data_IF_217026065499
#
_entry.id   IF_217026065499
#
_cell.length_a   1.000
_cell.length_b   1.000
_cell.length_c   1.000
_cell.angle_alpha   90.00
_cell.angle_beta   90.00
_cell.angle_gamma   90.00
#
_symmetry.space_group_name_H-M   'P 1'
#
loop_
_entity.id
_entity.type
_entity.pdbx_description
1 polymer ?
#
# COMPACT_ATOMS: atom_id res chain seq x y z
N UNK A 1 -25.13 43.49 -1.53
CA UNK A 1 -23.91 44.15 -2.21
C UNK A 1 -23.76 45.24 -1.61
N UNK A 2 -22.10 45.71 -1.41
CA UNK A 2 -21.83 46.68 -0.85
C UNK A 2 -21.42 47.71 -1.91
N UNK A 3 -22.01 48.80 -2.09
CA UNK A 3 -22.19 49.38 -3.34
C UNK A 3 -21.00 51.22 -3.17
N UNK A 4 -20.28 51.05 -1.62
CA UNK A 4 -19.33 52.77 -1.55
C UNK A 4 -18.27 52.01 -0.62
N UNK A 5 -17.58 52.82 -0.48
CA UNK A 5 -16.27 52.15 0.64
C UNK A 5 -16.75 52.75 1.94
N UNK A 6 -17.64 53.55 1.82
CA UNK A 6 -18.52 54.01 3.47
C UNK A 6 -19.17 53.26 3.98
N UNK A 7 -19.71 52.36 3.04
CA UNK A 7 -21.28 51.41 3.47
C UNK A 7 -19.58 49.98 4.00
N UNK A 8 -18.85 49.50 3.43
CA UNK A 8 -17.69 48.60 3.45
C UNK A 8 -17.39 49.15 5.25
N UNK A 9 -16.83 50.29 5.60
CA UNK A 9 -16.10 50.87 6.89
C UNK A 9 -17.30 51.27 7.71
N UNK A 10 -18.26 50.95 7.58
CA UNK A 10 -19.58 50.99 8.51
C UNK A 10 -19.86 49.76 8.91
N UNK A 11 -19.91 48.74 7.81
CA UNK A 11 -19.93 47.35 8.04
C UNK A 11 -19.00 47.00 9.05
N UNK A 12 -17.58 47.03 8.84
CA UNK A 12 -16.36 47.01 8.77
C UNK A 12 -15.85 46.80 10.73
N UNK A 13 -16.46 48.34 10.89
CA UNK A 13 -16.79 48.78 12.45
C UNK A 13 -17.90 48.30 13.25
N UNK A 14 -18.85 47.81 12.20
CA UNK A 14 -19.81 47.06 13.53
C UNK A 14 -19.65 45.94 13.68
N UNK A 15 -18.67 45.43 12.75
CA UNK A 15 -18.05 43.54 12.69
C UNK A 15 -17.21 43.24 13.93
N UNK A 16 -15.95 44.45 14.35
CA UNK A 16 -15.28 44.80 14.42
C UNK A 16 -15.74 45.00 16.00
N UNK A 17 -16.87 45.30 16.30
CA UNK A 17 -17.29 45.72 17.71
C UNK A 17 -18.12 44.11 18.47
N UNK A 18 -18.18 42.91 17.37
CA UNK A 18 -18.74 41.77 17.46
C UNK A 18 -17.94 41.12 18.48
N UNK A 19 -18.11 41.32 20.02
CA UNK A 19 -16.69 40.18 20.79
C UNK A 19 -17.20 38.70 20.45
N UNK A 20 -17.96 38.44 19.55
CA UNK A 20 -17.80 36.74 18.89
C UNK A 20 -16.73 36.43 17.98
N UNK A 21 -16.91 37.22 17.22
CA UNK A 21 -15.86 37.12 16.47
C UNK A 21 -14.27 37.62 16.31
N UNK A 22 -14.01 38.53 17.45
CA UNK A 22 -12.81 38.83 17.59
C UNK A 22 -11.84 37.79 18.15
N UNK A 23 -11.31 37.68 17.44
CA UNK A 23 -10.03 36.81 17.87
C UNK A 23 -10.21 35.05 17.00
N UNK A 24 -11.06 35.10 16.45
CA UNK A 24 -12.08 33.95 16.04
C UNK A 24 -11.94 34.00 14.01
N UNK A 25 -12.43 35.13 13.68
CA UNK A 25 -12.02 35.33 12.32
C UNK A 25 -11.35 36.71 11.69
N UNK A 26 -11.03 37.73 12.91
CA UNK A 26 -9.87 38.56 12.73
C UNK A 26 -9.27 39.15 13.96
N UNK A 27 -8.11 38.97 13.82
CA UNK A 27 -6.95 38.94 14.62
C UNK A 27 -5.46 39.39 13.76
N UNK A 28 -4.87 40.28 14.76
CA UNK A 28 -3.80 40.80 14.46
C UNK A 28 -3.46 41.10 12.58
N UNK A 29 -4.20 41.47 11.74
CA UNK A 29 -4.00 41.67 10.30
C UNK A 29 -4.73 40.52 9.93
N UNK A 30 -4.64 39.36 10.39
CA UNK A 30 -5.42 38.41 9.60
C UNK A 30 -6.85 37.89 9.20
N UNK A 31 -7.83 37.71 8.59
CA UNK A 31 -9.07 37.42 8.51
C UNK A 31 -8.60 36.07 8.31
N UNK A 32 -9.95 35.49 9.11
CA UNK A 32 -10.29 34.33 8.36
C UNK A 32 -11.77 34.28 7.45
N UNK A 33 -11.87 33.29 6.77
CA UNK A 33 -13.30 33.27 5.40
C UNK A 33 -13.61 31.91 5.51
N UNK A 34 -14.41 31.31 6.30
CA UNK A 34 -15.48 29.99 6.30
C UNK A 34 -16.51 30.21 5.09
N UNK A 35 -15.75 28.97 4.30
CA UNK A 35 -16.96 28.49 3.39
C UNK A 35 -17.73 27.30 3.47
N UNK A 36 -18.85 27.38 3.61
CA UNK A 36 -19.43 26.09 4.08
C UNK A 36 -20.27 25.62 2.10
N UNK A 37 -19.51 23.94 2.10
CA UNK A 37 -19.77 23.62 1.12
C UNK A 37 -21.01 22.85 1.68
N UNK A 38 -21.64 22.06 0.25
CA UNK A 38 -22.83 21.48 0.00
C UNK A 38 -22.25 19.59 -0.09
N UNK A 39 -23.01 19.11 0.83
CA UNK A 39 -22.86 17.60 0.62
C UNK A 39 -22.76 17.09 -0.86
N UNK A 40 -22.78 17.93 -1.58
CA UNK A 40 -22.48 17.57 -3.12
C UNK A 40 -21.23 17.58 -3.46
N UNK A 41 -20.56 17.93 -3.09
CA UNK A 41 -18.77 18.42 -3.20
C UNK A 41 -18.22 17.62 -1.98
N UNK A 42 -19.11 16.58 -1.32
CA UNK A 42 -18.37 15.30 -1.03
C UNK A 42 -17.71 14.43 -1.33
N UNK A 43 -18.05 14.47 -2.77
CA UNK A 43 -17.27 13.47 -3.75
C UNK A 43 -16.03 14.15 -4.35
N UNK A 44 -15.13 13.05 -4.58
CA UNK A 44 -13.76 13.18 -4.81
C UNK A 44 -13.45 14.75 -6.09
N UNK A 45 -13.96 14.45 -7.44
CA UNK A 45 -13.91 14.70 -8.65
C UNK A 45 -14.93 16.28 -8.30
N UNK A 46 -16.46 16.53 -7.75
CA UNK A 46 -16.39 17.94 -7.32
C UNK A 46 -15.68 18.43 -6.47
N UNK A 47 -14.71 17.89 -5.29
CA UNK A 47 -14.27 18.45 -4.26
C UNK A 47 -13.23 19.14 -5.24
N UNK A 48 -12.12 18.52 -5.61
CA UNK A 48 -10.98 18.77 -6.30
C UNK A 48 -11.14 19.83 -7.39
N UNK A 49 -12.30 19.85 -7.62
CA UNK A 49 -12.48 21.18 -9.04
C UNK A 49 -12.73 22.10 -8.14
N UNK A 50 -13.75 22.22 -7.01
CA UNK A 50 -14.15 23.31 -6.28
C UNK A 50 -12.64 24.04 -5.50
N UNK A 51 -11.80 22.87 -4.89
CA UNK A 51 -10.49 23.22 -4.55
C UNK A 51 -9.41 23.97 -5.07
N UNK A 52 -9.85 23.54 -6.25
CA UNK A 52 -8.82 24.15 -7.36
C UNK A 52 -9.38 25.49 -7.38
N UNK A 53 -10.16 25.72 -7.89
CA UNK A 53 -10.96 27.45 -8.02
C UNK A 53 -10.54 28.31 -6.77
N UNK A 54 -11.01 27.68 -5.75
CA UNK A 54 -10.69 28.04 -4.28
C UNK A 54 -9.07 28.77 -4.38
N UNK A 55 -8.24 27.81 -4.87
CA UNK A 55 -6.80 27.94 -4.69
C UNK A 55 -6.25 29.23 -5.84
N UNK A 56 -6.98 29.07 -6.86
CA UNK A 56 -6.87 29.82 -8.42
C UNK A 56 -6.69 31.18 -7.74
N UNK A 57 -8.48 31.80 -7.18
CA UNK A 57 -8.96 32.72 -7.07
C UNK A 57 -8.60 33.61 -5.38
N UNK A 58 -7.65 32.95 -4.71
CA UNK A 58 -7.05 32.84 -3.36
C UNK A 58 -5.44 33.54 -4.05
N UNK A 59 -4.62 32.66 -5.33
CA UNK A 59 -3.26 33.16 -5.82
C UNK A 59 -3.47 34.84 -6.32
N UNK A 60 -4.73 35.09 -7.01
CA UNK A 60 -4.99 35.72 -7.76
C UNK A 60 -4.81 37.01 -6.93
N UNK A 61 -6.19 36.72 -5.48
CA UNK A 61 -5.66 37.57 -4.34
C UNK A 61 -4.16 38.01 -3.80
N UNK A 62 -3.64 37.04 -3.43
CA UNK A 62 -2.52 36.75 -3.15
C UNK A 62 -1.59 37.83 -3.62
N UNK A 63 -1.60 37.63 -5.19
CA UNK A 63 -0.42 38.53 -6.07
C UNK A 63 -0.89 40.14 -6.65
N UNK A 64 -2.79 40.52 -6.59
CA UNK A 64 -3.31 41.89 -6.43
C UNK A 64 -3.33 42.56 -5.36
N UNK A 65 -3.05 41.95 -3.89
CA UNK A 65 -2.86 42.47 -2.92
C UNK A 65 -1.19 42.07 -1.69
N UNK A 66 -0.10 41.72 -2.76
CA UNK A 66 0.49 41.15 -1.89
C UNK A 66 0.40 40.30 -0.31
N UNK A 67 -0.43 39.82 -0.48
CA UNK A 67 -0.69 39.13 0.99
C UNK A 67 -0.58 37.41 1.38
N UNK A 68 -0.27 36.93 2.14
CA UNK A 68 -0.21 35.58 2.01
C UNK A 68 -1.68 35.20 2.42
N UNK A 69 -1.99 33.94 1.33
CA UNK A 69 -3.50 33.38 1.59
C UNK A 69 -3.23 31.87 2.21
N UNK A 70 -3.84 31.67 3.03
CA UNK A 70 -3.52 30.26 4.00
C UNK A 70 -4.72 29.41 3.75
N UNK A 71 -4.74 28.07 3.27
CA UNK A 71 -6.46 27.31 3.61
C UNK A 71 -5.92 26.36 4.66
N UNK A 72 -7.22 26.20 4.98
CA UNK A 72 -7.41 24.55 6.02
C UNK A 72 -8.74 23.96 5.66
N UNK A 73 -9.04 23.41 6.15
CA UNK A 73 -10.23 22.50 6.35
C UNK A 73 -10.29 21.09 5.88
N UNK A 74 -11.09 19.98 6.09
CA UNK A 74 -11.44 18.70 5.79
C UNK A 74 -11.01 18.50 4.13
N UNK A 75 -12.22 19.07 3.16
CA UNK A 75 -11.71 19.31 1.90
C UNK A 75 -10.24 19.01 1.70
N UNK A 76 -9.76 20.58 1.78
CA UNK A 76 -8.76 20.89 1.15
C UNK A 76 -7.33 19.94 1.50
N UNK A 77 -7.49 19.53 2.94
CA UNK A 77 -6.39 18.29 3.49
C UNK A 77 -6.32 16.78 2.37
N UNK A 78 -8.25 16.50 2.02
CA UNK A 78 -8.78 15.41 1.65
C UNK A 78 -7.74 15.67 0.48
N UNK A 79 -7.60 16.60 -0.69
CA UNK A 79 -7.49 17.02 -1.79
C UNK A 79 -6.26 16.97 -2.12
N UNK A 80 -5.23 17.34 -1.08
CA UNK A 80 -4.12 17.39 -1.48
C UNK A 80 -3.10 15.83 -0.89
N UNK A 81 -4.17 15.88 -0.29
CA UNK A 81 -3.26 14.04 0.53
C UNK A 81 -3.28 13.35 -0.36
N UNK A 82 -4.88 13.29 -1.54
CA UNK A 82 -5.25 12.54 -2.28
C UNK A 82 -3.70 12.72 -3.47
N UNK A 83 -3.81 14.15 -3.92
CA UNK A 83 -2.86 14.16 -4.96
C UNK A 83 -1.35 13.65 -4.56
N UNK A 84 -1.21 14.10 -3.37
CA UNK A 84 0.27 13.19 -2.78
C UNK A 84 0.36 11.79 -2.96
N UNK A 85 -0.68 10.99 -2.68
CA UNK A 85 -0.76 9.74 -2.24
C UNK A 85 -0.61 9.26 -3.74
N UNK A 86 -1.16 9.72 -4.87
CA UNK A 86 -0.77 8.86 -6.60
C UNK A 86 0.09 9.44 -6.67
N UNK A 87 1.16 10.82 -6.16
CA UNK A 87 2.58 10.41 -6.55
C UNK A 87 3.42 9.72 -6.26
N UNK A 88 3.01 9.24 -4.62
CA UNK A 88 3.85 8.35 -3.95
C UNK A 88 4.16 7.10 -4.13
N UNK A 89 2.27 6.41 -4.39
CA UNK A 89 2.15 5.15 -4.89
C UNK A 89 2.87 4.67 -6.24
N UNK A 90 3.35 5.52 -7.21
CA UNK A 90 3.93 5.36 -8.41
C UNK A 90 5.56 4.72 -8.09
N UNK A 91 5.68 5.41 -7.26
CA UNK A 91 7.00 5.91 -6.69
C UNK A 91 7.31 4.42 -5.72
N UNK A 92 6.32 4.06 -4.48
CA UNK A 92 6.21 2.76 -4.49
C UNK A 92 6.17 1.70 -4.84
N UNK A 93 5.35 1.76 -5.94
CA UNK A 93 5.14 0.37 -6.77
C UNK A 93 6.71 0.10 -7.77
N UNK A 94 7.35 1.40 -8.40
CA UNK A 94 8.55 1.05 -9.10
C UNK A 94 9.35 0.36 -8.34
N UNK A 95 9.64 1.22 -7.05
CA UNK A 95 10.52 0.71 -5.74
C UNK A 95 10.42 -0.31 -5.08
N UNK A 96 8.99 -0.91 -5.44
CA UNK A 96 8.80 -2.35 -5.10
C UNK A 96 9.37 -3.48 -6.04
N UNK A 97 8.98 -2.82 -7.19
CA UNK A 97 9.51 -3.63 -8.38
C UNK A 97 10.42 -4.06 -8.91
N UNK A 98 11.38 -2.98 -8.31
CA UNK A 98 12.85 -2.70 -8.38
C UNK A 98 13.73 -3.82 -7.23
N UNK A 99 13.13 -3.33 -6.27
CA UNK A 99 13.72 -4.32 -5.03
C UNK A 99 13.49 -5.76 -5.47
N UNK A 100 12.29 -5.58 -5.77
CA UNK A 100 11.66 -7.47 -5.77
C UNK A 100 12.80 -8.35 -7.13
N UNK A 101 12.87 -7.41 -8.48
CA UNK A 101 13.46 -7.62 -9.44
C UNK A 101 14.92 -8.10 -9.05
N UNK A 102 15.52 -7.39 -8.07
CA UNK A 102 16.99 -7.68 -7.90
C UNK A 102 17.10 -8.71 -6.88
N UNK A 103 16.16 -8.83 -6.00
CA UNK A 103 15.96 -10.14 -4.90
C UNK A 103 16.03 -11.60 -5.84
N UNK A 104 15.11 -11.52 -6.67
CA UNK A 104 14.62 -12.67 -7.80
C UNK A 104 15.79 -13.03 -8.66
N UNK A 105 16.44 -11.87 -9.27
CA UNK A 105 17.64 -12.63 -9.79
C UNK A 105 18.73 -12.78 -9.53
N UNK A 106 19.22 -12.33 -8.08
CA UNK A 106 20.01 -12.60 -7.10
C UNK A 106 19.52 -14.15 -6.70
N UNK A 107 18.40 -14.59 -6.45
CA UNK A 107 18.15 -15.74 -5.98
C UNK A 107 18.12 -16.67 -6.98
N UNK A 108 17.15 -16.91 -8.29
CA UNK A 108 17.24 -17.49 -9.79
C UNK A 108 17.94 -17.47 -10.19
N UNK A 109 19.41 -16.52 -10.48
CA UNK A 109 20.25 -16.25 -11.86
C UNK A 109 19.95 -16.25 -12.86
N UNK A 110 18.24 -16.00 -13.23
CA UNK A 110 17.63 -16.07 -14.46
C UNK A 110 16.65 -15.02 -14.61
N UNK A 111 17.45 -14.24 -15.49
CA UNK A 111 16.14 -13.19 -16.50
C UNK A 111 14.90 -13.63 -16.53
N UNK A 112 14.96 -14.89 -17.36
CA UNK A 112 13.32 -15.17 -17.96
C UNK A 112 12.54 -15.55 -16.26
N UNK A 113 13.07 -16.56 -15.17
CA UNK A 113 12.50 -16.74 -14.31
C UNK A 113 11.78 -15.55 -12.84
N UNK A 114 13.19 -14.68 -13.38
CA UNK A 114 12.91 -13.27 -12.48
C UNK A 114 11.38 -12.50 -13.54
N UNK A 115 11.52 -12.30 -14.76
CA UNK A 115 10.12 -11.71 -15.43
C UNK A 115 9.25 -12.28 -15.05
N UNK A 116 8.91 -13.59 -15.38
CA UNK A 116 8.22 -14.56 -15.24
C UNK A 116 7.18 -14.14 -13.81
N UNK A 117 7.73 -14.27 -13.63
CA UNK A 117 7.39 -13.43 -11.84
C UNK A 117 6.95 -12.17 -11.58
N UNK A 118 7.70 -11.19 -11.84
CA UNK A 118 7.12 -10.17 -11.98
C UNK A 118 5.77 -9.15 -13.36
N UNK A 119 6.47 -10.44 -14.18
CA UNK A 119 4.87 -10.13 -15.21
C UNK A 119 3.56 -10.33 -14.53
N UNK A 120 3.70 -11.83 -14.35
CA UNK A 120 2.63 -12.40 -13.12
C UNK A 120 1.67 -11.61 -12.19
N UNK A 121 2.65 -11.13 -11.20
CA UNK A 121 2.34 -9.96 -10.12
C UNK A 121 2.26 -8.61 -10.80
N UNK A 122 2.87 -8.28 -11.92
CA UNK A 122 2.76 -6.94 -12.50
C UNK A 122 0.81 -6.47 -12.96
N UNK A 123 0.32 -7.99 -13.63
CA UNK A 123 -1.08 -7.86 -13.55
C UNK A 123 -1.52 -8.10 -13.27
N UNK A 124 -1.62 -8.80 -11.95
CA UNK A 124 -2.08 -8.72 -10.42
C UNK A 124 -2.21 -7.26 -9.98
N UNK A 125 -1.01 -6.59 -10.06
CA UNK A 125 -1.04 -5.10 -9.60
C UNK A 125 -2.06 -4.13 -10.32
N UNK A 126 -2.26 -4.65 -12.12
CA UNK A 126 -3.04 -3.47 -12.91
C UNK A 126 -4.49 -4.01 -12.46
N UNK A 127 -4.57 -5.28 -12.46
CA UNK A 127 -6.48 -5.86 -12.03
C UNK A 127 -6.71 -5.11 -10.74
N UNK A 128 -5.85 -5.01 -9.51
CA UNK A 128 -6.00 -4.54 -8.26
C UNK A 128 -6.59 -2.70 -8.68
N UNK A 129 -5.64 -2.17 -9.40
CA UNK A 129 -6.74 -0.79 -9.63
C UNK A 129 -7.76 -1.02 -10.52
N UNK A 130 -8.02 -1.65 -11.52
CA UNK A 130 -9.42 -2.71 -12.25
C UNK A 130 -10.48 -2.40 -10.88
N UNK A 131 -9.98 -3.18 -10.14
CA UNK A 131 -10.66 -3.58 -8.91
C UNK A 131 -11.40 -2.77 -7.97
N UNK A 132 -10.83 -1.63 -8.03
CA UNK A 132 -10.87 0.01 -7.58
C UNK A 132 -11.76 0.44 -8.04
N UNK A 133 -11.41 0.74 -9.54
CA UNK A 133 -12.14 1.62 -10.42
C UNK A 133 -13.77 0.53 -10.99
N UNK A 134 -13.92 -0.70 -10.74
CA UNK A 134 -15.11 -1.06 -11.15
C UNK A 134 -15.96 -1.42 -9.69
N UNK A 135 -15.34 -0.96 -8.44
CA UNK A 135 -16.31 -1.05 -7.58
C UNK A 135 -16.03 1.07 -7.26
N UNK A 136 -16.30 1.96 -7.89
CA UNK A 136 -16.28 3.47 -7.68
C UNK A 136 -15.35 3.97 -6.35
N UNK A 137 -14.25 2.79 -6.06
CA UNK A 137 -12.96 3.11 -4.74
C UNK A 137 -12.38 4.04 -5.07
N UNK A 138 -12.59 5.33 -4.14
CA UNK A 138 -11.66 6.36 -4.39
C UNK A 138 -10.31 5.56 -4.10
N UNK A 139 -8.96 6.20 -4.42
CA UNK A 139 -7.69 5.82 -4.25
C UNK A 139 -7.25 6.71 -2.60
N UNK A 140 -7.74 5.91 -1.61
CA UNK A 140 -7.34 6.46 -0.18
C UNK A 140 -6.12 6.04 0.19
N UNK A 141 -5.51 6.57 1.63
CA UNK A 141 -3.95 6.29 1.83
C UNK A 141 -4.03 4.52 1.86
N UNK A 142 -5.28 3.87 2.30
CA UNK A 142 -5.28 2.52 3.01
C UNK A 142 -5.17 1.48 1.57
N UNK A 143 -5.98 2.01 0.41
CA UNK A 143 -5.97 1.16 -1.13
C UNK A 143 -4.52 1.61 -1.84
N UNK A 144 -3.87 2.58 -1.71
CA UNK A 144 -2.70 2.66 -2.23
C UNK A 144 -1.79 1.86 -1.70
N UNK A 145 -1.95 0.98 -0.49
CA UNK A 145 -1.08 0.18 0.06
C UNK A 145 -1.10 -1.04 -1.00
N UNK A 146 -2.32 -1.67 -1.21
CA UNK A 146 -2.84 -2.71 -1.93
C UNK A 146 -1.59 -2.95 -3.02
N UNK A 147 -1.23 -2.45 -3.68
CA UNK A 147 -0.28 -2.59 -5.00
C UNK A 147 0.66 -3.16 -4.26
N UNK A 148 1.88 -2.65 -3.14
CA UNK A 148 3.08 -3.50 -2.65
C UNK A 148 2.51 -4.33 -1.99
N UNK A 149 1.34 -4.17 -1.43
CA UNK A 149 1.30 -5.57 -0.65
C UNK A 149 1.14 -6.97 -1.75
N UNK A 150 0.39 -7.06 -2.77
CA UNK A 150 0.24 -7.87 -3.91
C UNK A 150 1.68 -8.23 -4.44
N UNK A 151 2.92 -7.34 -4.57
CA UNK A 151 4.10 -7.49 -4.80
C UNK A 151 4.49 -8.85 -3.97
N UNK A 152 4.54 -8.02 -2.46
CA UNK A 152 4.91 -9.15 -1.21
C UNK A 152 4.39 -9.99 -1.43
N UNK A 153 2.79 -10.60 -1.79
CA UNK A 153 2.16 -11.67 -0.90
C UNK A 153 2.48 -12.57 -2.29
N UNK A 154 2.71 -12.04 -3.55
CA UNK A 154 2.40 -12.65 -5.52
C UNK A 154 3.82 -13.45 -4.97
N UNK A 155 4.57 -12.81 -4.86
CA UNK A 155 6.54 -13.01 -5.65
C UNK A 155 6.73 -14.41 -4.88
N UNK A 156 6.43 -14.91 -3.59
CA UNK A 156 6.61 -16.11 -2.74
C UNK A 156 5.75 -17.25 -3.47
N UNK A 157 4.93 -16.81 -3.94
CA UNK A 157 3.78 -17.93 -5.01
C UNK A 157 4.28 -18.50 -5.92
N UNK A 158 4.92 -17.13 -6.76
CA UNK A 158 6.04 -17.45 -8.00
C UNK A 158 7.30 -18.16 -7.75
N UNK A 159 8.14 -17.45 -6.70
CA UNK A 159 8.96 -18.52 -6.30
C UNK A 159 8.92 -20.08 -5.86
N UNK A 160 7.89 -20.37 -5.35
CA UNK A 160 7.40 -21.76 -4.81
C UNK A 160 7.17 -22.76 -6.16
N UNK A 161 6.19 -21.86 -7.40
CA UNK A 161 6.23 -22.78 -8.18
C UNK A 161 7.74 -22.71 -9.05
N UNK A 162 8.00 -21.98 -9.30
CA UNK A 162 9.38 -22.06 -10.25
C UNK A 162 10.36 -22.95 -9.53
N UNK A 163 10.79 -22.52 -7.71
CA UNK A 163 11.27 -23.63 -7.12
C UNK A 163 11.09 -24.90 -7.14
N UNK A 164 9.30 -25.25 -7.07
CA UNK A 164 9.40 -27.33 -6.99
C UNK A 164 9.73 -27.05 -9.25
N UNK A 165 9.37 -26.75 -9.84
CA UNK A 165 9.60 -26.97 -11.15
C UNK A 165 11.09 -27.19 -11.24
N UNK A 166 11.78 -26.29 -10.89
CA UNK A 166 13.46 -26.68 -11.45
C UNK A 166 13.85 -28.17 -10.59
N UNK A 167 12.99 -28.24 -8.90
CA UNK A 167 14.04 -29.39 -8.63
C UNK A 167 12.91 -30.65 -8.83
N UNK A 168 11.80 -30.60 -9.03
CA UNK A 168 11.54 -31.89 -10.13
C UNK A 168 11.79 -31.94 -11.60
N UNK A 169 12.33 -31.07 -12.20
CA UNK A 169 13.22 -31.01 -13.30
C UNK A 169 14.39 -31.62 -12.58
N UNK A 170 14.94 -31.57 -12.08
CA UNK A 170 16.53 -31.96 -11.75
C UNK A 170 16.31 -33.31 -11.55
N UNK A 171 15.42 -33.72 -11.16
CA UNK A 171 15.13 -35.21 -10.59
C UNK A 171 14.97 -36.03 -11.66
N UNK A 172 14.41 -35.53 -12.95
CA UNK A 172 14.00 -36.74 -13.60
C UNK A 172 14.09 -36.51 -15.22
N UNK A 173 13.99 -35.01 -15.58
CA UNK A 173 14.44 -33.89 -16.81
C UNK A 173 13.31 -34.31 -17.39
N UNK A 174 12.09 -34.58 -17.48
CA UNK A 174 11.02 -34.46 -17.82
C UNK A 174 10.60 -33.06 -17.99
N UNK A 175 9.79 -32.13 -18.49
CA UNK A 175 9.48 -31.18 -18.54
C UNK A 175 7.99 -31.06 -18.38
N UNK A 176 7.17 -31.98 -19.14
CA UNK A 176 5.74 -32.20 -18.40
C UNK A 176 5.23 -32.49 -17.54
N UNK A 177 6.01 -33.28 -17.01
CA UNK A 177 5.95 -34.39 -15.72
C UNK A 177 6.19 -33.32 -14.49
N UNK A 178 7.20 -32.41 -14.85
CA UNK A 178 7.94 -31.14 -13.48
C UNK A 178 6.71 -30.38 -13.52
N UNK A 179 5.84 -29.94 -14.60
CA UNK A 179 5.04 -28.89 -14.70
C UNK A 179 3.42 -29.40 -13.77
N UNK A 180 3.21 -30.86 -14.25
CA UNK A 180 2.13 -31.00 -13.58
C UNK A 180 2.45 -31.51 -11.81
N UNK A 181 3.46 -32.19 -11.47
CA UNK A 181 3.76 -31.99 -10.25
C UNK A 181 3.95 -31.22 -9.33
N UNK A 182 4.49 -29.86 -10.14
CA UNK A 182 4.69 -29.01 -9.45
C UNK A 182 3.86 -28.00 -9.23
N UNK A 183 2.37 -27.96 -9.75
CA UNK A 183 1.08 -27.59 -9.86
C UNK A 183 0.08 -28.41 -8.52
N UNK A 184 0.13 -29.99 -8.39
CA UNK A 184 0.19 -30.40 -7.76
C UNK A 184 0.26 -30.30 -6.17
N UNK A 185 1.58 -30.11 -6.15
CA UNK A 185 2.00 -30.17 -4.60
C UNK A 185 2.27 -28.72 -3.99
N UNK A 186 2.43 -27.55 -5.35
CA UNK A 186 2.70 -26.32 -4.91
C UNK A 186 0.93 -26.11 -4.68
N UNK A 187 0.21 -26.13 -5.59
CA UNK A 187 -1.11 -25.69 -5.69
C UNK A 187 -1.79 -26.05 -4.38
N UNK A 188 -1.71 -27.08 -3.47
CA UNK A 188 -2.39 -27.78 -2.26
C UNK A 188 -1.80 -26.66 -1.16
N UNK A 189 -0.50 -26.53 -1.17
CA UNK A 189 -0.30 -25.85 -0.34
C UNK A 189 -0.77 -23.99 -0.01
N UNK A 190 -0.44 -23.71 -1.45
CA UNK A 190 -0.58 -22.16 -1.66
C UNK A 190 -2.07 -21.84 -1.42
N UNK A 191 -2.78 -22.98 -2.19
CA UNK A 191 -4.43 -22.61 -1.77
C UNK A 191 -4.73 -21.84 -0.27
N UNK A 192 -4.04 -23.04 0.41
CA UNK A 192 -4.73 -22.45 1.80
C UNK A 192 -4.02 -21.61 2.50
N UNK A 193 -2.55 -21.22 1.97
CA UNK A 193 -2.18 -20.06 2.55
C UNK A 193 -2.40 -19.05 2.16
N UNK A 194 -2.95 -18.98 0.72
CA UNK A 194 -3.41 -17.31 0.31
C UNK A 194 -5.57 -17.43 0.64
N UNK A 195 -5.95 -18.67 0.67
CA UNK A 195 -7.24 -18.35 1.29
C UNK A 195 -7.25 -17.71 2.80
N UNK A 196 -6.10 -18.39 3.70
CA UNK A 196 -6.21 -17.97 5.20
C UNK A 196 -5.67 -16.39 4.95
N UNK A 197 -4.64 -15.82 4.21
CA UNK A 197 -4.03 -14.23 3.79
C UNK A 197 -5.62 -13.78 3.34
N UNK A 198 -6.19 -14.18 2.77
CA UNK A 198 -7.19 -13.06 2.01
C UNK A 198 -8.76 -13.19 2.42
N UNK A 199 -9.09 -14.04 3.54
CA UNK A 199 -9.67 -14.20 4.79
C UNK A 199 -9.67 -13.67 5.61
N UNK A 200 -7.96 -13.41 6.01
CA UNK A 200 -7.48 -12.52 7.13
C UNK A 200 -8.43 -10.75 6.67
N UNK A 201 -7.45 -10.39 5.56
CA UNK A 201 -8.40 -9.26 5.23
C UNK A 201 -9.37 -9.52 4.69
N UNK A 202 -10.71 -10.21 4.61
CA UNK A 202 -11.68 -10.00 4.58
C UNK A 202 -12.49 -9.72 6.07
N UNK A 203 -12.04 -10.12 6.90
CA UNK A 203 -12.09 -9.71 8.51
C UNK A 203 -12.34 -7.95 8.53
N UNK A 204 -11.22 -7.38 8.40
CA UNK A 204 -12.04 -6.19 8.07
C UNK A 204 -13.23 -5.27 7.51
N UNK A 205 -14.09 -6.17 6.39
CA UNK A 205 -14.92 -6.01 5.69
C UNK A 205 -16.26 -5.66 6.77
N UNK A 206 -16.18 -6.33 8.00
CA UNK A 206 -16.89 -5.93 9.09
C UNK A 206 -16.50 -4.95 10.46
N UNK A 207 -15.63 -3.99 9.91
CA UNK A 207 -15.38 -2.73 10.79
C UNK A 207 -16.56 -2.10 10.40
N UNK A 208 -16.55 -0.75 11.23
CA UNK A 208 -17.28 0.12 10.89
C UNK A 208 -16.11 1.24 9.92
N UNK A 209 -15.39 1.11 9.77
CA UNK A 209 -14.63 2.15 8.68
C UNK A 209 -15.02 1.94 7.42
N UNK A 210 -15.09 2.75 6.58
CA UNK A 210 -15.47 2.64 5.19
C UNK A 210 -14.12 2.31 4.50
N UNK A 211 -13.04 3.67 4.82
CA UNK A 211 -11.92 3.21 4.02
C UNK A 211 -11.17 1.69 4.27
N UNK A 212 -11.10 1.10 5.70
CA UNK A 212 -10.28 -0.12 6.15
C UNK A 212 -11.46 -1.33 5.37
N UNK A 213 -12.91 -0.96 5.32
CA UNK A 213 -13.68 -1.94 5.11
C UNK A 213 -13.13 -2.46 3.23
N UNK A 214 -13.04 -0.83 2.76
CA UNK A 214 -12.72 -0.98 0.90
C UNK A 214 -12.17 -1.64 0.85
N UNK A 215 -10.65 -1.50 1.57
CA UNK A 215 -9.29 -2.13 1.42
C UNK A 215 -9.30 -3.61 1.61
N UNK A 216 -9.91 -3.99 2.94
CA UNK A 216 -10.23 -5.05 3.29
C UNK A 216 -10.83 -6.48 1.84
N UNK A 217 -12.12 -5.77 1.02
CA UNK A 217 -12.46 -6.25 0.25
C UNK A 217 -11.94 -6.41 -0.94
N UNK A 218 -10.94 -5.45 -0.97
CA UNK A 218 -10.30 -4.89 -2.58
C UNK A 218 -9.23 -6.03 -2.36
N UNK A 219 -8.50 -5.97 -1.29
CA UNK A 219 -7.30 -6.47 -0.91
C UNK A 219 -7.35 -8.61 -0.74
N UNK A 220 -8.71 -8.38 -0.45
CA UNK A 220 -8.89 -10.07 -0.17
C UNK A 220 -9.52 -10.42 -1.70
N UNK A 221 -9.77 -10.17 -2.40
CA UNK A 221 -10.90 -10.18 -3.71
C UNK A 221 -8.89 -10.60 -4.48
N UNK A 222 -8.23 -9.43 -4.19
CA UNK A 222 -6.45 -9.21 -5.20
C UNK A 222 -5.71 -10.29 -5.00
N UNK A 223 -5.44 -10.72 -3.45
CA UNK A 223 -4.84 -11.33 -3.08
C UNK A 223 -4.84 -12.92 -3.54
N UNK A 224 -6.23 -13.08 -3.44
CA UNK A 224 -7.00 -14.44 -4.19
C UNK A 224 -6.81 -15.13 -5.80
N UNK A 225 -6.41 -13.39 -6.53
CA UNK A 225 -6.85 -13.62 -7.41
C UNK A 225 -5.22 -13.63 -8.22
N UNK A 226 -4.19 -13.49 -7.56
CA UNK A 226 -3.13 -12.90 -8.11
C UNK A 226 -2.54 -14.52 -7.76
N UNK A 227 -2.74 -14.99 -6.79
CA UNK A 227 -2.53 -16.68 -6.54
C UNK A 227 -2.99 -17.49 -7.74
N UNK A 228 -4.28 -17.34 -8.06
CA UNK A 228 -4.82 -18.22 -9.24
C UNK A 228 -4.33 -17.84 -10.35
N UNK A 229 -4.03 -16.50 -10.87
CA UNK A 229 -2.84 -15.77 -11.74
C UNK A 229 -1.66 -16.45 -11.96
N UNK A 230 -1.04 -16.78 -10.79
CA UNK A 230 0.18 -17.62 -10.64
C UNK A 230 -0.15 -18.86 -11.01
N UNK A 231 -0.68 -19.28 -10.39
CA UNK A 231 -1.08 -21.18 -10.67
C UNK A 231 -1.34 -21.44 -12.13
N UNK A 232 -1.94 -20.39 -12.77
CA UNK A 232 -2.52 -20.81 -13.79
C UNK A 232 -1.15 -20.41 -15.31
N UNK A 233 -0.71 -19.02 -14.50
CA UNK A 233 0.07 -18.36 -16.11
C UNK A 233 1.57 -18.89 -15.61
N UNK A 234 1.95 -19.24 -14.77
CA UNK A 234 3.15 -20.03 -14.66
C UNK A 234 3.71 -20.53 -14.93
N UNK A 235 2.72 -21.92 -14.76
CA UNK A 235 3.20 -23.27 -15.31
C UNK A 235 2.84 -22.84 -17.46
N UNK A 236 2.26 -22.09 -17.49
CA UNK A 236 1.54 -21.54 -18.95
C UNK A 236 3.27 -21.26 -19.42
N UNK A 237 3.75 -20.27 -18.69
CA UNK A 237 4.54 -19.65 -19.37
C UNK A 237 6.26 -19.68 -19.17
N UNK A 238 6.15 -21.56 -18.39
CA UNK A 238 7.25 -22.33 -18.00
C UNK A 238 7.13 -23.39 -19.26
N UNK A 239 5.90 -23.52 -19.99
CA UNK A 239 6.11 -24.62 -20.98
C UNK A 239 6.33 -24.01 -22.17
N UNK A 240 6.24 -22.90 -22.58
CA UNK A 240 7.18 -22.15 -23.66
C UNK A 240 8.62 -21.97 -23.59
N UNK A 241 9.20 -22.23 -22.34
CA UNK A 241 10.80 -22.03 -22.16
C UNK A 241 11.59 -23.05 -22.73
N UNK A 242 12.55 -22.89 -22.46
CA UNK A 242 13.58 -24.07 -22.68
C UNK A 242 14.16 -24.66 -21.45
N UNK A 243 13.80 -25.55 -21.64
CA UNK A 243 14.42 -26.08 -20.07
C UNK A 243 15.67 -25.47 -19.22
N UNK A 244 15.30 -25.43 -17.58
CA UNK A 244 16.36 -24.63 -16.75
C UNK A 244 18.32 -25.59 -17.13
N UNK A 245 18.87 -24.63 -17.06
CA UNK A 245 20.13 -24.95 -17.35
C UNK A 245 20.36 -24.98 -16.22
N UNK A 246 21.35 -25.96 -15.97
CA UNK A 246 22.11 -26.43 -14.53
C UNK A 246 22.43 -25.57 -13.80
N UNK A 247 22.83 -24.04 -13.98
CA UNK A 247 23.68 -22.97 -13.19
C UNK A 247 22.14 -22.46 -12.61
N UNK A 248 21.16 -22.47 -13.40
CA UNK A 248 19.62 -22.03 -12.58
C UNK A 248 19.20 -22.78 -11.49
N UNK A 249 19.39 -24.25 -11.51
CA UNK A 249 19.21 -25.15 -10.63
C UNK A 249 20.56 -25.28 -9.05
N UNK A 250 21.49 -24.53 -9.64
CA UNK A 250 22.57 -24.25 -8.70
C UNK A 250 22.10 -23.90 -7.31
N UNK A 251 21.05 -22.77 -7.29
CA UNK A 251 20.91 -21.81 -6.35
C UNK A 251 20.19 -23.06 -4.96
N UNK A 252 19.82 -24.03 -5.31
CA UNK A 252 19.07 -24.97 -4.50
C UNK A 252 20.05 -25.87 -3.68
N UNK A 253 21.59 -26.19 -3.81
CA UNK A 253 22.34 -26.65 -2.79
C UNK A 253 23.55 -25.48 -2.65
N UNK A 254 23.40 -24.09 -2.32
CA UNK A 254 23.61 -22.91 -1.78
C UNK A 254 24.46 -23.57 -0.70
N UNK A 255 26.00 -23.55 -0.36
CA UNK A 255 26.35 -24.15 1.00
C UNK A 255 26.63 -23.18 2.50
N UNK A 256 25.86 -22.07 2.03
CA UNK A 256 25.74 -21.42 3.39
C UNK A 256 24.29 -21.24 3.51
N UNK A 257 23.66 -21.57 2.86
CA UNK A 257 21.96 -21.91 3.36
C UNK A 257 21.97 -23.17 4.21
N UNK A 258 22.66 -24.22 3.57
CA UNK A 258 22.95 -25.50 4.40
C UNK A 258 23.80 -25.09 5.63
N UNK A 259 24.71 -24.20 5.85
CA UNK A 259 25.49 -23.47 7.39
C UNK A 259 24.41 -23.10 8.31
N UNK A 260 23.20 -22.55 7.33
CA UNK A 260 22.20 -21.33 8.49
C UNK A 260 21.24 -23.02 9.26
N UNK A 261 20.75 -24.09 7.76
CA UNK A 261 19.82 -24.71 8.26
C UNK A 261 20.34 -25.66 9.48
N UNK A 262 21.85 -26.13 9.33
CA UNK A 262 22.51 -26.62 10.32
C UNK A 262 22.70 -26.03 11.83
N UNK A 263 22.98 -24.81 11.76
CA UNK A 263 23.00 -24.09 12.88
C UNK A 263 21.51 -24.04 13.76
N UNK A 264 20.53 -23.73 12.98
CA UNK A 264 19.42 -23.55 13.12
C UNK A 264 19.19 -25.38 13.67
N UNK A 265 19.06 -26.27 13.26
CA UNK A 265 18.71 -27.36 13.52
C UNK A 265 19.92 -28.12 14.70
N UNK A 266 20.69 -27.46 14.88
CA UNK A 266 21.41 -27.53 16.16
C UNK A 266 21.09 -26.82 17.06
N UNK A 267 20.53 -25.92 17.36
CA UNK A 267 19.68 -24.69 18.05
C UNK A 267 18.71 -25.94 18.41
N UNK A 268 17.97 -26.10 17.99
CA UNK A 268 16.46 -26.54 17.80
C UNK A 268 16.68 -28.00 18.75
N UNK A 269 17.59 -28.88 18.12
CA UNK A 269 18.24 -30.22 18.54
C UNK A 269 18.75 -30.30 19.94
N UNK A 270 19.64 -29.64 19.99
CA UNK A 270 20.91 -29.75 21.20
C UNK A 270 20.30 -28.35 22.17
N UNK A 271 19.83 -27.17 22.05
CA UNK A 271 19.75 -26.03 22.68
C UNK A 271 18.14 -25.59 23.13
N UNK A 272 17.31 -26.27 23.25
CA UNK A 272 16.21 -26.06 22.82
C UNK A 272 16.04 -25.00 24.71
N UNK A 273 16.18 -25.75 25.46
CA UNK A 273 16.05 -24.62 26.64
C UNK A 273 16.56 -23.03 26.49
N UNK A 274 17.71 -22.94 25.93
CA UNK A 274 17.80 -21.07 25.52
C UNK A 274 16.64 -21.15 24.51
N UNK A 275 16.62 -21.94 23.15
CA UNK A 275 15.38 -21.38 22.57
C UNK A 275 14.21 -20.51 23.32
N UNK A 276 13.83 -21.41 24.35
CA UNK A 276 12.55 -21.28 24.72
C UNK A 276 12.89 -19.92 25.58
N UNK A 277 14.03 -19.88 26.74
CA UNK A 277 14.00 -18.58 27.73
C UNK A 277 14.77 -17.19 26.33
N UNK A 278 14.83 -17.25 25.15
CA UNK A 278 15.13 -16.04 24.50
C UNK A 278 13.41 -15.73 23.77
N UNK A 279 12.59 -16.96 23.71
CA UNK A 279 11.08 -16.85 23.17
C UNK A 279 10.60 -15.83 24.21
N UNK A 280 10.58 -16.73 25.35
CA UNK A 280 9.96 -16.31 26.65
C UNK A 280 10.13 -14.35 27.04
N UNK A 281 11.95 -14.23 27.03
CA UNK A 281 12.57 -13.12 27.49
C UNK A 281 11.72 -12.08 25.61
N UNK A 282 11.85 -12.38 24.78
CA UNK A 282 11.56 -11.21 23.75
C UNK A 282 9.91 -11.31 23.75
N UNK A 283 9.11 -11.83 24.25
CA UNK A 283 7.91 -12.13 24.84
C UNK A 283 7.50 -11.11 25.48
N UNK A 284 8.10 -11.18 26.87
CA UNK A 284 7.96 -10.15 27.82
C UNK A 284 8.34 -8.77 27.42
N UNK A 285 9.26 -8.83 26.92
CA UNK A 285 9.52 -7.73 26.02
C UNK A 285 8.47 -6.75 25.47
N UNK A 286 7.91 -7.85 24.35
CA UNK A 286 6.72 -6.88 23.75
C UNK A 286 5.41 -6.90 24.18
N UNK A 287 5.29 -7.67 25.43
CA UNK A 287 3.90 -7.17 26.60
C UNK A 287 4.19 -5.65 27.20
N UNK A 288 5.68 -5.77 27.32
CA UNK A 288 5.68 -4.83 28.19
C UNK A 288 5.73 -3.51 27.17
N UNK A 289 6.31 -3.78 26.14
CA UNK A 289 5.91 -2.48 24.98
C UNK A 289 4.37 -2.15 24.48
N UNK A 290 3.66 -3.46 24.33
CA UNK A 290 2.20 -3.07 24.37
C UNK A 290 1.59 -2.71 25.90
N UNK A 291 1.83 -2.83 26.90
CA UNK A 291 1.08 -1.93 28.39
C UNK A 291 1.61 -0.40 28.33
N UNK A 292 2.75 0.42 27.21
CA UNK A 292 3.17 1.50 27.05
C UNK A 292 2.43 1.73 25.84
N UNK A 293 1.81 1.30 25.21
CA UNK A 293 0.70 1.85 24.17
C UNK A 293 0.00 3.03 24.38
N UNK A 294 -0.01 4.15 23.95
CA UNK A 294 -1.00 5.15 24.17
C UNK A 294 -1.51 5.72 22.85
N UNK A 295 -3.23 5.59 23.18
CA UNK A 295 -3.52 5.79 21.38
C UNK A 295 -3.82 7.15 21.96
N UNK A 296 -2.72 8.18 21.28
CA UNK A 296 -3.24 9.46 20.49
C UNK A 296 -3.82 9.93 19.54
N UNK A 297 -5.13 10.14 19.20
CA UNK A 297 -5.59 10.03 17.63
C UNK A 297 -5.58 11.93 17.07
N UNK A 298 -4.42 12.27 16.96
CA UNK A 298 -4.56 13.63 16.30
C UNK A 298 -4.30 13.34 15.12
N UNK A 299 -5.53 13.87 14.12
CA UNK A 299 -5.74 14.23 12.72
C UNK A 299 -4.63 15.09 12.32
N UNK A 300 -4.03 15.81 12.86
CA UNK A 300 -3.06 16.73 12.54
C UNK A 300 -1.49 16.35 12.32
N UNK A 301 -1.43 14.86 12.93
CA UNK A 301 0.17 14.49 12.83
C UNK A 301 0.48 13.76 11.48
N UNK A 302 -0.58 13.43 10.70
CA UNK A 302 -0.58 13.10 9.09
C UNK A 302 -0.37 14.03 7.97
N UNK A 303 -0.08 15.31 8.77
CA UNK A 303 -0.11 17.04 7.62
C UNK A 303 1.23 16.97 7.51
N UNK A 304 2.03 16.45 6.64
CA UNK A 304 3.67 16.94 5.99
C UNK A 304 3.64 18.62 7.17
N UNK A 305 5.14 18.60 7.65
CA UNK A 305 5.20 20.14 8.50
C UNK A 305 5.71 21.29 7.45
N UNK A 306 5.80 20.65 6.02
CA UNK A 306 6.41 21.33 4.81
C UNK A 306 5.24 22.26 3.90
N UNK A 307 3.59 21.46 4.47
CA UNK A 307 2.69 22.13 3.72
C UNK A 307 2.26 23.75 5.08
N UNK A 308 3.39 24.46 4.90
CA UNK A 308 2.63 25.78 5.11
C UNK A 308 2.61 27.02 3.70
#
# INVERSE_FOLDING_TARGET
>A
SINSQEELDKKYQRFQKLPFYENRLMSNGAAAMILSLDSDYISSDKRNELVRKIKELGSNYAKDTEKSVFYSGLPYLRTINSALIRKEVGLFIFLAFLVTSIILYIFFKSFKAMFISILVVGIGVVWSFGTLGLLDYEITILSALIPPLLIVIGIPNSIFLINKFHNEFKSHGNKPLSLIRMIKRVGNITILTNTTTALGFATFILTSSQDLRQFGLVASINIFAVFLLSLLLIPILLSYLKPPKERHVKHLDRAWLNKIIKVITYWVKYKREYVYTYTIIIITIAIVGVLKIQSTGNITDDIPKDSK
#
